data_IF_840053106799
#
_entry.id   IF_840053106799
#
_cell.length_a   1.000
_cell.length_b   1.000
_cell.length_c   1.000
_cell.angle_alpha   90.00
_cell.angle_beta   90.00
_cell.angle_gamma   90.00
#
_symmetry.space_group_name_H-M   'P 1'
#
loop_
_entity.id
_entity.type
_entity.pdbx_description
1 polymer ?
#
# COMPACT_ATOMS: atom_id res chain seq x y z
N UNK A 1 -10.91 6.24 -3.91
CA UNK A 1 -10.44 5.62 -5.22
C UNK A 1 -9.62 3.90 -4.62
N UNK A 2 -10.54 3.18 -5.17
CA UNK A 2 -9.61 1.73 -4.70
C UNK A 2 -8.14 1.81 -5.52
N UNK A 3 -7.27 1.23 -4.66
CA UNK A 3 -5.88 1.07 -4.85
C UNK A 3 -5.66 -0.11 -4.44
N UNK A 4 -4.83 -0.86 -5.60
CA UNK A 4 -3.93 -2.22 -5.78
C UNK A 4 -2.91 -1.68 -5.03
N UNK A 5 -2.16 -2.09 -3.95
CA UNK A 5 -0.68 -2.37 -4.07
C UNK A 5 0.03 -4.14 -3.68
N UNK A 6 0.72 -4.17 -4.42
CA UNK A 6 1.61 -5.80 -5.08
C UNK A 6 2.82 -5.51 -4.13
N UNK A 7 3.25 -5.82 -3.51
CA UNK A 7 5.10 -5.88 -3.01
C UNK A 7 5.31 -7.61 -3.10
N UNK A 8 6.10 -7.85 -4.04
CA UNK A 8 7.19 -8.88 -4.20
C UNK A 8 8.22 -9.40 -2.97
N UNK A 9 8.86 -7.92 -2.21
CA UNK A 9 9.60 -8.15 -1.22
C UNK A 9 9.67 -7.53 0.22
N UNK A 10 10.17 -8.17 0.95
CA UNK A 10 9.85 -7.00 2.07
C UNK A 10 10.18 -5.37 1.95
N UNK A 11 11.14 -5.36 1.18
CA UNK A 11 11.77 -3.68 1.20
C UNK A 11 10.57 -3.09 0.64
N UNK A 12 9.60 -4.02 -0.57
CA UNK A 12 8.74 -3.59 -1.17
C UNK A 12 7.21 -3.41 -0.33
N UNK A 13 7.03 -3.93 0.60
CA UNK A 13 6.19 -4.05 1.68
C UNK A 13 6.57 -2.45 2.74
N UNK A 14 7.63 -2.18 3.14
CA UNK A 14 8.31 -1.11 4.03
C UNK A 14 7.70 0.38 2.95
N UNK A 15 7.98 0.23 1.63
CA UNK A 15 7.62 1.87 0.76
C UNK A 15 6.14 1.67 0.73
N UNK A 16 5.55 0.56 0.05
CA UNK A 16 4.19 0.27 0.05
C UNK A 16 3.06 0.99 1.08
N UNK A 17 3.75 0.80 2.83
CA UNK A 17 3.04 1.41 4.21
C UNK A 17 3.29 3.00 3.82
N UNK A 18 4.32 3.06 3.51
CA UNK A 18 4.44 4.42 3.45
C UNK A 18 3.81 5.29 2.90
N UNK A 19 3.34 4.98 1.41
CA UNK A 19 2.46 5.68 0.24
C UNK A 19 1.06 5.18 0.55
N UNK A 20 0.90 4.23 1.40
CA UNK A 20 -0.81 4.08 1.80
C UNK A 20 -1.06 5.40 2.99
N UNK A 21 -0.18 5.51 3.75
CA UNK A 21 -0.16 6.24 4.56
C UNK A 21 -0.12 8.26 3.90
N UNK A 22 0.42 8.01 3.00
CA UNK A 22 0.75 9.47 2.42
C UNK A 22 -0.72 9.74 1.43
N UNK A 23 -1.12 8.38 0.98
CA UNK A 23 -2.31 8.68 0.14
C UNK A 23 -3.63 9.06 1.26
N UNK A 24 -4.08 8.56 2.76
CA UNK A 24 -4.91 8.49 3.04
C UNK A 24 -4.76 9.71 3.93
N UNK A 25 -4.25 10.31 4.11
CA UNK A 25 -3.69 11.82 4.20
C UNK A 25 -4.48 12.91 2.88
N UNK A 26 -4.47 12.42 1.75
CA UNK A 26 -5.26 13.12 0.85
C UNK A 26 -6.46 12.67 -0.03
N UNK A 27 -6.85 11.07 0.68
CA UNK A 27 -8.23 10.76 0.27
C UNK A 27 -8.68 9.63 1.42
N UNK A 28 -9.51 10.33 2.72
CA UNK A 28 -9.99 9.61 3.34
C UNK A 28 -10.55 8.48 2.97
N UNK A 29 -11.12 8.58 2.08
CA UNK A 29 -11.81 7.33 1.33
C UNK A 29 -11.37 6.39 0.47
N UNK A 30 -10.13 6.40 0.53
CA UNK A 30 -9.21 5.75 -0.35
C UNK A 30 -9.24 3.85 0.31
N UNK A 31 -9.87 3.05 -0.05
CA UNK A 31 -9.59 2.02 -0.54
C UNK A 31 -8.66 1.01 -0.68
N UNK A 32 -7.94 0.01 0.21
CA UNK A 32 -6.64 -0.42 -0.56
C UNK A 32 -7.20 -1.96 -0.48
N UNK A 33 -6.34 -2.44 -1.72
CA UNK A 33 -5.99 -4.38 -1.41
C UNK A 33 -4.76 -4.18 -1.53
N UNK A 34 -4.02 -5.14 -0.63
CA UNK A 34 -2.27 -5.25 -0.83
C UNK A 34 -2.42 -6.80 -0.46
N UNK A 35 -1.07 -6.98 -1.20
CA UNK A 35 -0.48 -8.73 -1.20
C UNK A 35 0.92 -7.97 -1.11
N UNK A 36 1.11 -8.54 -0.28
CA UNK A 36 2.84 -8.49 0.14
C UNK A 36 3.43 -9.52 -0.34
N UNK A 37 4.80 -9.79 -0.04
CA UNK A 37 5.84 -10.90 -0.65
C UNK A 37 5.62 -11.90 0.55
N UNK A 38 5.39 -12.97 0.32
CA UNK A 38 5.64 -14.06 1.28
C UNK A 38 6.60 -14.52 0.72
N UNK A 39 7.68 -14.58 1.63
CA UNK A 39 9.03 -15.28 1.22
C UNK A 39 9.50 -15.77 -0.41
#
# INVERSE_FOLDING_TARGET
>A
MKYYIIAGEASGDMHGANLIKAIKEKDQHAVFRVWGGDR
#
